data_IF_051164087448
#
_entry.id   IF_051164087448
#
_cell.length_a   1.000
_cell.length_b   1.000
_cell.length_c   1.000
_cell.angle_alpha   90.00
_cell.angle_beta   90.00
_cell.angle_gamma   90.00
#
_symmetry.space_group_name_H-M   'P 1'
#
loop_
_entity.id
_entity.type
_entity.pdbx_description
1 polymer ?
#
# COMPACT_ATOMS: atom_id res chain seq x y z
N UNK A 1 11.15 32.88 30.99
CA UNK A 1 10.24 31.22 30.92
C UNK A 1 10.67 30.32 29.56
N UNK A 2 11.74 29.53 29.32
CA UNK A 2 11.72 29.00 28.67
C UNK A 2 11.12 27.92 28.25
N UNK A 3 9.42 28.04 27.66
CA UNK A 3 9.06 26.57 27.11
C UNK A 3 10.02 25.43 26.49
N UNK A 4 9.81 24.40 27.70
CA UNK A 4 10.21 23.13 27.57
C UNK A 4 8.93 22.50 26.00
N UNK A 5 9.46 22.52 24.99
CA UNK A 5 8.63 21.70 24.25
C UNK A 5 9.43 20.34 24.78
N UNK A 6 7.78 19.95 25.03
CA UNK A 6 7.73 17.99 24.78
C UNK A 6 8.02 17.31 24.02
N UNK A 7 9.83 17.74 23.86
CA UNK A 7 10.15 16.49 22.91
C UNK A 7 10.46 15.69 23.48
N UNK A 8 9.31 14.87 22.53
CA UNK A 8 9.16 13.23 22.71
C UNK A 8 10.29 12.44 22.54
N UNK A 9 10.95 11.87 23.76
CA UNK A 9 12.24 11.12 23.46
C UNK A 9 12.36 10.25 22.48
N UNK A 10 13.76 10.41 22.11
CA UNK A 10 13.99 9.39 20.94
C UNK A 10 14.01 8.36 21.00
N UNK A 11 14.46 8.14 22.13
CA UNK A 11 14.19 6.52 22.18
C UNK A 11 13.03 6.08 22.22
N UNK A 12 11.67 6.79 22.62
CA UNK A 12 10.38 6.13 22.73
C UNK A 12 10.07 6.11 21.30
N UNK A 13 10.21 7.08 20.25
CA UNK A 13 10.34 7.03 18.48
C UNK A 13 10.97 6.54 17.81
N UNK A 14 12.13 6.12 18.63
CA UNK A 14 12.48 4.88 17.95
C UNK A 14 12.37 3.39 17.95
N UNK A 15 11.39 3.37 19.50
CA UNK A 15 10.49 2.26 20.06
C UNK A 15 9.38 1.74 19.37
N UNK A 16 9.14 2.85 18.92
CA UNK A 16 7.62 3.31 17.81
C UNK A 16 7.94 2.65 16.54
N UNK A 17 9.11 3.13 15.76
CA UNK A 17 9.19 2.54 14.56
C UNK A 17 9.96 0.97 14.84
N UNK A 18 10.59 1.03 15.49
CA UNK A 18 10.81 -0.36 15.30
C UNK A 18 9.47 -2.05 15.56
N UNK A 19 8.51 -1.50 16.59
CA UNK A 19 7.67 -2.51 16.73
C UNK A 19 6.56 -2.33 15.36
N UNK A 20 6.80 -0.96 15.02
CA UNK A 20 5.99 -0.91 13.72
C UNK A 20 6.28 -2.07 12.97
N UNK A 21 8.07 -1.35 12.66
CA UNK A 21 8.20 -2.44 11.15
C UNK A 21 8.22 -4.11 11.72
N UNK A 22 8.54 -4.63 12.86
CA UNK A 22 8.44 -5.89 13.45
C UNK A 22 6.58 -6.57 13.09
N UNK A 23 6.15 -5.32 13.44
CA UNK A 23 4.23 -5.61 12.85
C UNK A 23 4.10 -5.68 11.42
N UNK A 24 4.98 -4.81 10.89
CA UNK A 24 5.16 -5.42 9.16
C UNK A 24 5.70 -6.40 8.72
N UNK A 25 6.83 -6.99 9.14
CA UNK A 25 7.35 -8.56 8.85
C UNK A 25 6.79 -9.27 9.79
N UNK A 26 6.04 -9.23 10.55
CA UNK A 26 4.94 -9.99 10.80
C UNK A 26 3.49 -10.37 9.89
N UNK A 27 2.96 -8.95 9.51
CA UNK A 27 1.72 -9.35 8.04
C UNK A 27 2.33 -9.50 7.07
N UNK A 28 3.75 -9.22 6.51
CA UNK A 28 4.36 -9.91 5.18
C UNK A 28 4.50 -11.33 5.48
N UNK A 29 5.08 -11.51 6.52
CA UNK A 29 4.44 -13.77 6.61
C UNK A 29 3.10 -14.07 6.74
N UNK A 30 2.46 -13.42 6.74
CA UNK A 30 1.01 -13.69 6.41
C UNK A 30 0.28 -13.38 4.69
N UNK A 31 1.36 -13.18 4.51
CA UNK A 31 0.74 -12.44 2.69
C UNK A 31 0.12 -10.99 2.88
N UNK A 32 -0.34 -10.50 3.67
CA UNK A 32 -0.83 -9.50 4.20
C UNK A 32 -0.43 -8.21 3.75
N UNK A 33 0.34 -8.25 2.17
CA UNK A 33 1.29 -7.20 2.00
C UNK A 33 0.90 -5.34 2.13
N UNK A 34 -0.04 -5.43 2.09
CA UNK A 34 -0.90 -4.00 2.06
C UNK A 34 -1.29 -3.04 3.28
N UNK A 35 -1.43 -4.22 4.00
CA UNK A 35 -1.22 -3.66 6.03
C UNK A 35 0.21 -3.75 6.27
N UNK A 36 0.87 -4.94 5.46
CA UNK A 36 2.63 -4.60 5.82
C UNK A 36 3.03 -3.73 5.49
N UNK A 37 2.79 -3.39 4.30
CA UNK A 37 3.33 -1.78 3.28
C UNK A 37 3.06 -0.74 4.45
N UNK A 38 1.65 -0.66 5.14
CA UNK A 38 0.86 0.20 5.95
C UNK A 38 2.23 0.87 7.33
N UNK A 39 2.19 -0.48 7.53
CA UNK A 39 2.96 -0.59 8.75
C UNK A 39 4.88 0.16 8.42
N UNK A 40 5.10 -0.53 7.39
CA UNK A 40 6.67 0.06 7.24
C UNK A 40 6.57 1.48 6.65
N UNK A 41 5.73 1.85 6.08
CA UNK A 41 5.74 3.32 5.71
C UNK A 41 5.14 4.15 7.51
N UNK A 42 4.64 3.86 8.19
CA UNK A 42 4.60 4.67 9.59
C UNK A 42 5.94 4.33 10.35
N UNK A 43 6.53 3.53 10.43
CA UNK A 43 7.97 3.27 10.69
C UNK A 43 9.03 3.82 10.00
N UNK A 44 8.88 4.25 8.86
CA UNK A 44 9.67 5.03 7.93
C UNK A 44 9.44 6.63 8.43
N UNK A 45 8.62 6.97 8.72
CA UNK A 45 8.00 8.62 9.00
C UNK A 45 8.39 8.46 10.80
N UNK A 46 8.66 7.64 11.30
CA UNK A 46 9.31 7.91 12.55
C UNK A 46 10.74 7.61 13.10
N UNK A 47 11.20 6.97 11.99
CA UNK A 47 12.58 7.27 11.61
C UNK A 47 12.79 8.67 10.88
N UNK A 48 12.34 8.99 9.98
CA UNK A 48 12.57 10.25 9.30
C UNK A 48 12.64 11.56 10.59
N UNK A 49 11.69 11.36 11.34
CA UNK A 49 10.99 12.56 12.47
C UNK A 49 12.63 12.33 13.05
N UNK A 50 13.19 11.32 13.55
CA UNK A 50 14.09 11.11 14.80
C UNK A 50 14.91 11.31 14.11
N UNK A 51 15.34 11.60 12.81
CA UNK A 51 16.28 11.94 12.03
C UNK A 51 16.90 13.68 11.89
N UNK A 52 15.08 13.98 12.13
CA UNK A 52 15.25 15.47 12.16
C UNK A 52 15.15 16.09 12.94
N UNK A 53 14.57 15.59 14.02
CA UNK A 53 14.66 16.21 15.68
C UNK A 53 15.70 15.82 16.50
N UNK A 54 16.48 15.04 16.21
CA UNK A 54 17.13 14.44 16.97
C UNK A 54 18.47 13.93 16.30
N UNK A 55 18.75 14.60 15.33
CA UNK A 55 19.97 14.21 14.38
C UNK A 55 21.01 13.48 15.17
N UNK A 56 21.67 13.63 16.09
CA UNK A 56 22.84 13.38 17.06
C UNK A 56 22.25 11.96 17.68
N UNK A 57 21.40 11.83 18.25
CA UNK A 57 20.93 10.37 18.62
C UNK A 57 21.00 8.99 17.66
N UNK A 58 22.17 8.40 18.10
CA UNK A 58 22.46 6.87 17.45
C UNK A 58 22.76 7.03 16.25
N UNK A 59 23.07 7.60 15.31
CA UNK A 59 22.88 8.12 14.00
C UNK A 59 23.26 6.62 12.95
N UNK A 60 24.34 5.97 13.42
CA UNK A 60 24.15 4.86 12.72
C UNK A 60 23.60 4.19 12.98
N UNK A 61 22.72 3.62 14.11
CA UNK A 61 21.27 3.10 14.15
C UNK A 61 19.81 3.39 13.59
N UNK A 62 19.59 4.60 13.18
CA UNK A 62 19.09 5.26 13.33
C UNK A 62 18.88 4.85 11.35
N UNK A 63 20.26 5.18 10.44
CA UNK A 63 20.80 4.80 9.49
C UNK A 63 20.72 3.32 8.98
N UNK A 64 20.78 2.92 9.44
CA UNK A 64 20.74 0.81 9.40
C UNK A 64 18.84 1.07 9.45
N UNK A 65 18.66 1.56 10.43
CA UNK A 65 17.04 1.06 10.75
C UNK A 65 16.17 1.80 9.28
N UNK A 66 16.63 2.96 9.21
CA UNK A 66 15.65 3.76 7.65
C UNK A 66 15.99 2.59 6.48
N UNK A 67 17.25 2.88 6.56
CA UNK A 67 17.74 1.56 4.74
C UNK A 67 17.11 0.34 5.22
N UNK A 68 16.77 -0.35 6.31
CA UNK A 68 16.18 -1.96 5.97
C UNK A 68 14.59 -1.69 6.04
N UNK A 69 13.74 -0.54 6.91
CA UNK A 69 12.68 0.16 6.20
C UNK A 69 12.17 0.35 5.30
N UNK A 70 13.19 1.04 4.43
CA UNK A 70 12.80 1.40 2.99
C UNK A 70 13.56 0.06 1.92
N UNK A 71 14.01 -0.38 1.95
CA UNK A 71 14.37 -1.76 1.46
C UNK A 71 13.52 -2.87 1.71
N UNK A 72 12.21 -2.82 2.68
CA UNK A 72 11.43 -3.67 3.00
C UNK A 72 9.60 -2.93 2.20
N UNK A 73 9.97 -1.51 1.93
CA UNK A 73 9.35 -1.06 1.40
C UNK A 73 8.96 -0.96 -0.01
N UNK A 74 10.10 -1.33 -0.85
CA UNK A 74 10.51 -1.24 -2.43
C UNK A 74 9.89 -2.76 -2.38
N UNK A 75 10.47 -3.80 -1.94
CA UNK A 75 10.16 -5.08 -1.77
C UNK A 75 8.60 -5.62 -1.53
N UNK A 76 7.92 -4.72 -0.82
CA UNK A 76 6.16 -5.02 -0.61
C UNK A 76 5.58 -4.20 -1.78
N UNK A 77 5.96 -2.67 -2.10
CA UNK A 77 5.61 -2.16 -3.34
C UNK A 77 5.99 -3.05 -4.88
N UNK A 78 6.94 -3.50 -4.69
CA UNK A 78 7.00 -4.26 -6.41
C UNK A 78 6.01 -5.78 -5.93
N UNK A 79 6.10 -6.55 -5.14
CA UNK A 79 5.59 -7.53 -5.00
C UNK A 79 3.79 -7.35 -4.63
N UNK A 80 2.85 -6.12 -4.58
CA UNK A 80 2.05 -5.63 -4.60
C UNK A 80 1.42 -6.08 -6.18
N UNK A 81 2.35 -4.86 -6.75
CA UNK A 81 2.24 -4.85 -8.12
C UNK A 81 2.20 -5.59 -9.09
N UNK A 82 3.02 -6.63 -8.82
CA UNK A 82 3.60 -8.28 -9.22
C UNK A 82 2.08 -8.99 -9.07
N UNK A 83 1.39 -8.51 -8.09
CA UNK A 83 0.19 -9.43 -7.81
C UNK A 83 -1.23 -8.91 -8.56
N UNK A 84 -0.95 -7.39 -8.07
CA UNK A 84 -2.17 -6.88 -8.71
C UNK A 84 -2.14 -6.56 -10.57
N UNK A 85 -1.00 -7.01 -11.22
CA UNK A 85 -1.06 -7.37 -12.36
C UNK A 85 -0.83 -8.64 -12.98
N UNK A 86 -0.88 -9.51 -12.19
CA UNK A 86 -0.89 -11.23 -12.22
C UNK A 86 -3.01 -11.51 -12.02
N UNK A 87 -3.43 -10.67 -11.26
CA UNK A 87 -4.85 -10.27 -11.00
C UNK A 87 -5.85 -10.01 -12.00
N UNK A 88 -5.08 -8.86 -12.82
CA UNK A 88 -5.89 -8.27 -13.76
C UNK A 88 -6.04 -9.25 -15.27
N UNK A 89 -4.78 -10.11 -15.20
CA UNK A 89 -4.36 -10.58 -16.14
C UNK A 89 -5.11 -11.98 -16.37
N UNK A 90 -6.00 -12.26 -15.44
CA UNK A 90 -6.67 -13.33 -14.97
C UNK A 90 -8.33 -13.29 -15.18
N UNK A 91 -8.61 -12.07 -15.36
CA UNK A 91 -10.02 -11.27 -15.69
C UNK A 91 -10.29 -12.12 -16.99
N UNK A 92 -11.46 -13.01 -17.16
CA UNK A 92 -11.90 -13.35 -18.49
C UNK A 92 -12.24 -12.16 -19.30
N UNK A 93 -12.08 -12.12 -20.66
CA UNK A 93 -12.65 -11.35 -21.74
C UNK A 93 -14.28 -11.30 -21.67
N UNK A 94 -14.88 -10.08 -21.81
CA UNK A 94 -16.17 -9.94 -21.94
C UNK A 94 -16.61 -11.00 -22.98
N UNK A 95 -17.69 -12.15 -22.34
CA UNK A 95 -18.39 -13.00 -23.24
C UNK A 95 -18.87 -12.49 -24.83
N UNK A 96 -18.09 -12.40 -25.48
CA UNK A 96 -18.88 -11.98 -26.57
C UNK A 96 -20.06 -12.96 -26.84
N UNK A 97 -21.80 -12.20 -26.94
CA UNK A 97 -22.54 -12.91 -27.13
C UNK A 97 -22.71 -12.77 -28.75
N UNK A 98 -23.05 -13.60 -29.44
CA UNK A 98 -23.74 -13.92 -30.43
C UNK A 98 -25.16 -12.96 -31.04
N UNK A 99 -24.67 -11.67 -31.59
CA UNK A 99 -25.33 -11.01 -32.20
C UNK A 99 -26.43 -11.85 -33.13
N UNK A 100 -27.43 -11.75 -32.37
CA UNK A 100 -28.81 -12.16 -33.22
C UNK A 100 -29.07 -11.86 -34.65
N UNK A 101 -29.65 -12.36 -35.77
CA UNK A 101 -29.60 -12.26 -36.83
C UNK A 101 -31.18 -11.09 -36.95
N UNK A 102 -30.81 -9.51 -37.34
CA UNK A 102 -31.64 -8.69 -37.86
C UNK A 102 -32.41 -9.55 -38.28
N UNK A 103 -34.08 -9.76 -38.58
CA UNK A 103 -35.28 -9.86 -39.36
C UNK A 103 -36.52 -9.16 -38.97
N UNK A 104 -36.68 -8.54 -40.18
CA UNK A 104 -37.38 -7.72 -40.95
C UNK A 104 -39.08 -8.24 -40.46
N UNK A 105 -40.22 -7.11 -40.16
CA UNK A 105 -41.35 -7.68 -39.99
C UNK A 105 -41.84 -5.97 -39.72
N UNK A 106 -41.77 -4.82 -40.70
CA UNK A 106 -43.18 -4.26 -41.26
C UNK A 106 -44.16 -5.01 -40.64
N UNK A 107 -45.41 -4.70 -39.90
CA UNK A 107 -46.13 -4.86 -40.18
C UNK A 107 -47.42 -3.85 -40.26
N UNK A 108 -47.52 -3.25 -41.23
CA UNK A 108 -49.13 -2.60 -41.70
C UNK A 108 -50.07 -3.41 -42.00
N UNK A 109 -51.29 -3.55 -41.37
CA UNK A 109 -52.43 -3.39 -42.14
C UNK A 109 -53.38 -2.52 -42.26
N UNK A 110 -54.10 -1.69 -42.70
CA UNK A 110 -55.75 -1.13 -42.49
C UNK A 110 -56.14 -2.71 -43.43
N UNK A 111 -57.59 -2.27 -44.07
CA UNK A 111 -58.56 -0.98 -43.38
C UNK A 111 -59.65 -1.25 -42.75
N UNK A 112 -60.40 -0.01 -42.65
CA UNK A 112 -61.92 0.18 -42.82
C UNK A 112 -63.06 -0.91 -42.17
N UNK A 113 -63.85 -0.13 -41.20
CA UNK A 113 -65.11 -0.57 -41.48
C UNK A 113 -66.06 0.12 -40.14
#
# INVERSE_FOLDING_TARGET
MVAVAEQDDPSEIFLKAYLSAQQGEKLERQDQFKTALAKYRFAGSLIEELRKSHAQWQPAVVEYRGRKISEAILRLQERITRQTKLNASASPLPDIAPAAPESDAWSEPGPEA
#
